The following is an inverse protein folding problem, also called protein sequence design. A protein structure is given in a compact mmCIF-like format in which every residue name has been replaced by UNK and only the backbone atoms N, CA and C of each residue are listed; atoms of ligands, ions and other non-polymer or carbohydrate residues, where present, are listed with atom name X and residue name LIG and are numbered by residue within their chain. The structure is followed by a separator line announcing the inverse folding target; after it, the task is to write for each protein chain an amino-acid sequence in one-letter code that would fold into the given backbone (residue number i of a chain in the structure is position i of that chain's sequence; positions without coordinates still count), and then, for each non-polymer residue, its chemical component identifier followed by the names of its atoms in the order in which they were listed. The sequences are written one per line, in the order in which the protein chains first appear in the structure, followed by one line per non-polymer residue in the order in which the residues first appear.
data_IF_472425994410
#
_entry.id   IF_472425994410
#
_cell.length_a   1.000
_cell.length_b   1.000
_cell.length_c   1.000
_cell.angle_alpha   90.00
_cell.angle_beta   90.00
_cell.angle_gamma   90.00
#
_symmetry.space_group_name_H-M   'P 1'
#
loop_
_entity.id
_entity.type
_entity.pdbx_description
1 polymer ?
#
# COMPACT_ATOMS: atom_id res chain seq x y z
N UNK A 1 10.52 27.64 -45.99
CA UNK A 1 9.46 26.23 -45.71
C UNK A 1 9.92 26.16 -43.47
N UNK A 2 8.68 26.79 -43.10
CA UNK A 2 8.85 26.92 -41.88
C UNK A 2 7.62 25.74 -41.51
N UNK A 3 8.03 24.66 -41.10
CA UNK A 3 7.00 24.11 -40.42
C UNK A 3 6.73 23.22 -39.35
N UNK A 4 6.59 24.39 -38.02
CA UNK A 4 6.00 24.09 -36.66
C UNK A 4 4.90 22.76 -36.67
N UNK A 5 4.85 21.65 -36.05
CA UNK A 5 3.99 20.93 -35.60
C UNK A 5 3.21 21.84 -35.21
N UNK A 6 1.70 21.55 -35.18
CA UNK A 6 0.38 21.78 -34.58
C UNK A 6 0.13 20.49 -33.47
N UNK A 7 -0.32 21.20 -31.96
CA UNK A 7 0.04 20.86 -30.88
C UNK A 7 -1.38 19.37 -30.84
N UNK A 8 -1.21 18.50 -30.59
CA UNK A 8 -2.02 17.25 -29.99
C UNK A 8 -2.14 17.66 -28.66
N UNK A 9 -3.30 18.58 -28.60
CA UNK A 9 -4.14 18.40 -27.10
C UNK A 9 -4.24 17.18 -26.65
N UNK A 10 -3.53 16.14 -25.87
CA UNK A 10 -4.16 15.30 -25.58
C UNK A 10 -3.60 15.06 -24.31
N UNK A 11 -3.07 16.02 -23.07
CA UNK A 11 -3.24 15.83 -21.51
C UNK A 11 -3.09 17.11 -20.97
N UNK A 12 -4.74 17.08 -21.12
CA UNK A 12 -5.00 17.76 -19.93
C UNK A 12 -5.49 16.62 -18.81
N UNK A 13 -4.56 15.90 -17.92
CA UNK A 13 -4.60 15.66 -16.52
C UNK A 13 -3.49 15.98 -16.16
N UNK A 14 -4.16 16.81 -14.89
CA UNK A 14 -3.35 17.11 -13.82
C UNK A 14 -1.69 17.27 -13.68
N UNK A 15 -1.77 18.83 -13.51
CA UNK A 15 -0.34 19.19 -13.82
C UNK A 15 0.37 19.18 -12.29
N UNK A 16 -0.06 17.74 -11.33
CA UNK A 16 0.53 18.62 -9.95
C UNK A 16 1.39 16.35 -9.58
N UNK A 17 0.91 15.52 -10.48
CA UNK A 17 1.06 14.35 -10.57
C UNK A 17 2.17 14.24 -10.77
N UNK A 18 3.59 13.50 -10.02
CA UNK A 18 5.07 13.44 -10.69
C UNK A 18 4.50 11.83 -10.60
N UNK A 19 5.07 11.71 -12.62
CA UNK A 19 4.70 10.95 -13.19
C UNK A 19 6.07 9.92 -12.73
N UNK A 20 5.60 8.89 -12.36
CA UNK A 20 6.28 7.77 -12.06
C UNK A 20 7.14 6.86 -12.98
N UNK A 21 8.54 6.75 -12.78
CA UNK A 21 9.55 6.50 -14.13
C UNK A 21 9.10 4.97 -14.49
N UNK A 22 9.02 4.70 -15.72
CA UNK A 22 8.86 3.33 -16.21
C UNK A 22 9.29 1.92 -14.91
N UNK A 23 10.70 2.08 -14.75
CA UNK A 23 10.48 1.14 -13.88
C UNK A 23 9.96 0.79 -12.34
N UNK A 24 9.42 2.56 -11.68
CA UNK A 24 8.81 2.10 -10.68
C UNK A 24 7.50 2.09 -10.72
N UNK A 25 6.96 2.23 -11.87
CA UNK A 25 5.57 1.69 -12.36
C UNK A 25 5.69 0.26 -12.38
N UNK A 26 6.68 -0.24 -13.06
CA UNK A 26 6.48 -1.67 -12.78
C UNK A 26 6.50 -2.53 -11.54
N UNK A 27 7.39 -2.08 -10.60
CA UNK A 27 7.61 -2.12 -9.36
C UNK A 27 6.43 -1.94 -8.30
N UNK A 28 5.37 -0.83 -8.65
CA UNK A 28 4.08 -0.29 -7.79
C UNK A 28 3.27 -1.10 -8.58
N UNK A 29 3.17 -1.46 -9.47
CA UNK A 29 2.76 -2.63 -10.64
C UNK A 29 2.59 -4.00 -9.68
N UNK A 30 3.23 -4.61 -9.85
CA UNK A 30 3.93 -5.59 -9.42
C UNK A 30 3.86 -6.50 -7.91
N UNK A 31 4.13 -5.01 -6.95
CA UNK A 31 4.22 -5.22 -5.49
C UNK A 31 2.71 -5.11 -4.67
N UNK A 32 1.90 -4.12 -5.57
CA UNK A 32 0.50 -3.78 -5.45
C UNK A 32 -0.50 -5.04 -5.59
N UNK A 33 -0.22 -5.72 -7.13
CA UNK A 33 -0.77 -7.00 -7.17
C UNK A 33 -0.56 -8.38 -5.87
N UNK A 34 0.52 -8.61 -5.65
CA UNK A 34 1.01 -9.05 -4.87
C UNK A 34 0.32 -8.81 -3.15
N UNK A 35 0.25 -7.53 -3.04
CA UNK A 35 -1.15 -7.14 -1.45
C UNK A 35 -2.41 -7.78 -1.86
N UNK A 36 -2.78 -7.20 -3.28
CA UNK A 36 -4.29 -7.29 -3.87
C UNK A 36 -4.33 -8.89 -3.75
N UNK A 37 -3.24 -9.90 -4.03
CA UNK A 37 -3.70 -11.25 -3.71
C UNK A 37 -3.52 -11.48 -2.55
N UNK A 38 -2.76 -11.10 -1.66
CA UNK A 38 -2.58 -11.72 -0.65
C UNK A 38 -3.76 -11.15 0.54
N UNK A 39 -4.42 -10.08 0.37
CA UNK A 39 -5.67 -9.81 0.85
C UNK A 39 -6.78 -10.82 0.54
N UNK A 40 -6.98 -10.74 -0.68
CA UNK A 40 -7.57 -11.91 -1.24
C UNK A 40 -7.96 -13.75 -0.81
N UNK A 41 -6.36 -14.06 -1.03
CA UNK A 41 -5.86 -15.84 -0.44
C UNK A 41 -6.30 -16.15 1.19
N UNK A 42 -6.38 -14.84 1.77
CA UNK A 42 -5.81 -15.04 3.39
C UNK A 42 -7.38 -15.60 4.11
N UNK A 43 -6.94 -17.02 4.60
CA UNK A 43 -7.89 -17.99 5.34
C UNK A 43 -8.57 -16.97 6.31
N UNK A 44 -9.33 -17.63 7.10
CA UNK A 44 -10.31 -17.62 7.89
C UNK A 44 -9.59 -18.25 9.03
N UNK A 45 -9.13 -17.59 10.02
CA UNK A 45 -8.50 -17.93 11.47
C UNK A 45 -9.68 -18.23 12.20
N UNK A 46 -9.25 -19.22 13.30
CA UNK A 46 -10.37 -20.02 14.70
C UNK A 46 -10.81 -18.15 15.33
N UNK A 47 -9.58 -17.30 15.52
CA UNK A 47 -10.26 -16.65 16.10
C UNK A 47 -10.71 -14.80 15.57
N UNK A 48 -12.03 -14.96 15.89
CA UNK A 48 -12.83 -13.82 15.50
C UNK A 48 -12.46 -12.80 15.53
N UNK A 49 -11.48 -12.02 16.94
CA UNK A 49 -11.07 -10.72 17.49
C UNK A 49 -10.02 -10.41 16.57
N UNK A 50 -9.02 -11.86 15.90
CA UNK A 50 -8.24 -11.68 15.14
C UNK A 50 -8.70 -11.77 13.25
N UNK A 51 -9.60 -11.97 13.19
CA UNK A 51 -10.27 -12.00 11.82
C UNK A 51 -10.67 -10.82 11.72
N UNK A 52 -11.64 -10.12 12.59
CA UNK A 52 -11.92 -8.58 12.18
C UNK A 52 -10.78 -8.05 12.57
N UNK A 53 -9.56 -7.77 13.27
CA UNK A 53 -8.74 -6.97 12.96
C UNK A 53 -7.85 -7.23 11.42
N UNK A 54 -7.78 -8.60 11.04
CA UNK A 54 -7.51 -8.90 9.41
C UNK A 54 -8.17 -7.78 8.66
N UNK A 55 -9.56 -8.03 8.91
CA UNK A 55 -10.54 -7.16 8.32
C UNK A 55 -9.97 -6.10 8.12
N UNK A 56 -9.63 -4.84 8.98
CA UNK A 56 -9.14 -4.10 8.91
C UNK A 56 -8.18 -3.70 8.32
N UNK A 57 -7.18 -4.60 8.17
CA UNK A 57 -5.95 -4.52 7.72
C UNK A 57 -6.42 -4.37 6.12
N UNK A 58 -6.98 -5.73 5.69
CA UNK A 58 -7.21 -5.76 4.48
C UNK A 58 -7.52 -4.42 3.91
N UNK A 59 -8.80 -3.61 4.50
CA UNK A 59 -9.83 -2.50 4.04
C UNK A 59 -8.41 -1.36 4.11
N UNK A 60 -7.45 -1.36 4.93
CA UNK A 60 -6.27 0.15 5.20
C UNK A 60 -5.43 -0.52 4.05
N UNK A 61 -5.13 -1.46 3.58
CA UNK A 61 -3.88 -1.87 2.49
C UNK A 61 -4.66 -1.55 0.88
N UNK A 62 -6.36 -1.58 0.81
CA UNK A 62 -7.17 -1.56 0.13
C UNK A 62 -7.14 0.09 -0.20
N UNK A 63 -7.25 1.04 0.77
CA UNK A 63 -7.07 2.59 0.49
C UNK A 63 -5.87 2.63 0.25
N UNK A 64 -4.49 2.15 0.84
CA UNK A 64 -3.38 2.44 0.45
C UNK A 64 -3.36 2.66 -1.29
N UNK A 65 -3.45 1.41 -1.74
CA UNK A 65 -3.67 0.79 -3.21
C UNK A 65 -4.32 1.92 -4.33
N UNK A 66 -5.64 2.40 -3.67
CA UNK A 66 -6.15 3.38 -4.47
C UNK A 66 -6.15 4.58 -4.46
N UNK A 67 -4.91 5.28 -3.41
CA UNK A 67 -4.47 6.30 -3.26
C UNK A 67 -3.21 6.39 -4.27
N UNK A 68 -2.63 5.26 -4.03
CA UNK A 68 -1.11 4.88 -4.54
C UNK A 68 -1.52 5.48 -6.11
N UNK A 69 -2.59 5.11 -6.59
CA UNK A 69 -3.05 4.81 -8.03
C UNK A 69 -4.02 5.72 -8.29
N UNK A 70 -4.11 6.62 -7.52
CA UNK A 70 -4.86 8.11 -7.95
C UNK A 70 -3.96 9.21 -7.51
N UNK A 71 -2.84 8.99 -7.16
CA UNK A 71 -1.75 10.27 -7.03
C UNK A 71 -2.08 10.89 -5.74
N UNK A 72 -3.21 10.70 -4.36
CA UNK A 72 -3.45 11.07 -3.54
C UNK A 72 -2.60 11.14 -2.35
N UNK A 73 -1.45 11.80 -1.87
CA UNK A 73 -0.29 11.90 -0.71
C UNK A 73 -1.12 11.58 0.79
N UNK A 74 -2.17 12.56 0.37
CA UNK A 74 -2.60 12.57 1.43
C UNK A 74 -3.19 11.25 2.48
N UNK A 75 -4.11 10.80 1.18
CA UNK A 75 -4.91 9.48 1.28
C UNK A 75 -4.19 8.70 1.57
N UNK A 76 -2.94 8.22 0.94
CA UNK A 76 -1.57 7.38 1.12
C UNK A 76 -1.18 8.01 2.18
N UNK A 77 -0.50 8.65 3.04
CA UNK A 77 -0.02 8.34 4.29
C UNK A 77 -0.82 8.26 5.16
N UNK A 78 -2.10 8.65 5.31
CA UNK A 78 -2.94 8.65 5.92
C UNK A 78 -3.80 6.68 6.16
N UNK A 79 -3.76 6.20 5.59
CA UNK A 79 -4.02 4.63 4.75
C UNK A 79 -2.90 3.82 5.34
N UNK A 80 -1.43 4.21 5.05
CA UNK A 80 -0.62 3.63 5.72
C UNK A 80 -0.30 3.73 7.12
N UNK A 81 -0.45 4.99 8.29
CA UNK A 81 -0.43 5.48 8.75
C UNK A 81 -1.37 3.99 9.69
N UNK A 82 -2.57 4.06 9.55
CA UNK A 82 -3.94 2.94 9.65
C UNK A 82 -3.47 1.60 9.68
N UNK A 83 -2.53 1.53 8.58
CA UNK A 83 -2.13 -0.05 7.89
C UNK A 83 -1.38 -0.07 9.45
N UNK A 84 -0.44 0.69 9.58
CA UNK A 84 0.99 0.04 10.77
C UNK A 84 0.52 -0.25 11.98
N UNK A 85 -0.66 0.56 12.22
CA UNK A 85 -1.47 0.84 13.28
C UNK A 85 -2.36 -0.82 13.34
N UNK A 86 -3.11 -1.49 12.35
CA UNK A 86 -3.68 -2.83 12.52
C UNK A 86 -2.67 -3.53 12.50
N UNK A 87 -1.47 -3.30 11.82
CA UNK A 87 -0.58 -4.37 11.66
C UNK A 87 0.04 -4.88 13.51
N UNK A 88 0.55 -3.81 14.17
CA UNK A 88 1.02 -4.00 15.41
C UNK A 88 -0.01 -4.06 15.97
N UNK A 89 -1.18 -4.23 16.23
CA UNK A 89 -2.58 -4.67 16.70
C UNK A 89 -2.37 -6.25 16.61
N UNK A 90 -2.27 -6.55 15.33
CA UNK A 90 -2.20 -8.35 15.06
C UNK A 90 -1.11 -8.69 15.54
N UNK A 91 0.21 -8.43 15.85
CA UNK A 91 1.76 -8.76 16.41
C UNK A 91 0.83 -8.63 17.62
N UNK A 92 0.65 -8.09 18.09
CA UNK A 92 0.05 -8.21 19.64
C UNK A 92 -1.44 -9.29 19.66
N UNK A 93 -2.00 -9.87 19.43
CA UNK A 93 -2.81 -11.00 19.35
C UNK A 93 -2.28 -12.27 18.71
N UNK A 94 -1.62 -12.04 18.58
CA UNK A 94 -0.82 -13.41 17.81
C UNK A 94 -0.86 -14.38 18.83
N UNK A 95 0.06 -13.97 20.18
CA UNK A 95 -0.28 -14.43 21.42
C UNK A 95 -1.59 -15.44 21.92
N UNK A 96 -2.90 -15.19 21.24
CA UNK A 96 -3.88 -15.53 21.33
C UNK A 96 -4.46 -17.18 20.04
N UNK A 97 -3.48 -16.99 19.19
CA UNK A 97 -3.30 -18.28 18.28
C UNK A 97 -2.85 -19.68 18.61
N UNK A 98 -3.63 -20.69 18.19
CA UNK A 98 -2.80 -21.76 17.70
C UNK A 98 -1.45 -21.29 16.85
N UNK A 99 -0.84 -22.77 17.36
CA UNK A 99 0.72 -22.95 16.23
C UNK A 99 0.38 -22.54 14.98
N UNK A 100 -0.37 -22.93 14.38
CA UNK A 100 -0.74 -23.28 12.84
C UNK A 100 -1.15 -21.75 12.62
N UNK A 101 -2.63 -21.40 13.61
CA UNK A 101 -2.75 -20.24 12.96
C UNK A 101 -1.79 -18.92 12.93
N UNK A 102 -0.98 -19.14 13.98
CA UNK A 102 0.19 -18.18 14.30
C UNK A 102 1.35 -18.13 13.39
N UNK A 103 1.56 -19.22 12.68
CA UNK A 103 2.49 -19.33 11.48
C UNK A 103 1.76 -18.75 9.91
N UNK A 104 0.46 -19.01 10.17
CA UNK A 104 -0.22 -18.48 8.78
C UNK A 104 -0.16 -16.94 8.41
N UNK A 105 -0.72 -16.17 10.12
CA UNK A 105 -0.86 -14.83 10.14
C UNK A 105 0.89 -14.34 10.34
N UNK A 106 1.86 -14.80 11.12
CA UNK A 106 3.13 -14.75 10.57
C UNK A 106 3.23 -14.32 9.41
N UNK A 107 3.54 -15.21 8.01
CA UNK A 107 3.84 -15.64 6.65
C UNK A 107 2.88 -14.53 6.33
N UNK A 108 1.82 -14.62 6.80
CA UNK A 108 1.34 -13.03 6.09
C UNK A 108 1.24 -11.39 6.48
N UNK A 109 1.49 -11.29 7.49
CA UNK A 109 2.19 -10.14 7.67
C UNK A 109 3.71 -9.91 7.10
N UNK A 110 4.72 -10.82 7.66
CA UNK A 110 5.87 -10.27 6.75
C UNK A 110 5.97 -10.30 5.34
N UNK A 111 4.78 -11.25 4.87
CA UNK A 111 4.90 -10.64 2.90
C UNK A 111 4.26 -9.25 2.68
N UNK A 112 3.17 -8.77 3.02
CA UNK A 112 2.73 -7.56 3.46
C UNK A 112 3.57 -6.77 3.66
N UNK A 113 4.46 -6.66 4.88
CA UNK A 113 5.16 -5.46 5.32
C UNK A 113 6.37 -5.52 4.13
N UNK A 114 6.89 -6.47 3.58
CA UNK A 114 7.82 -6.52 2.23
C UNK A 114 7.69 -5.90 1.24
N UNK A 115 6.19 -6.29 0.47
CA UNK A 115 5.59 -5.52 -0.07
C UNK A 115 5.64 -4.01 -0.15
N UNK A 116 5.25 -3.69 1.34
CA UNK A 116 4.78 -2.40 1.44
C UNK A 116 5.91 -1.32 1.36
N UNK A 117 7.15 -2.11 2.22
CA UNK A 117 8.56 -1.25 2.14
C UNK A 117 8.85 -1.55 0.85
N UNK A 118 9.14 -2.22 -0.32
CA UNK A 118 9.48 -2.31 -1.67
C UNK A 118 8.55 -0.93 -2.06
N UNK A 119 7.21 -1.34 -1.97
CA UNK A 119 6.64 0.20 -2.79
C UNK A 119 6.91 1.16 -2.24
N UNK A 120 6.83 1.46 -1.22
CA UNK A 120 7.52 2.99 0.05
C UNK A 120 8.35 3.69 -0.77
N UNK A 121 10.18 2.25 -0.33
CA UNK A 121 11.25 2.86 -1.26
C UNK A 121 10.94 3.13 -2.35
N UNK A 122 9.99 3.19 -3.47
CA UNK A 122 9.90 3.42 -4.89
C UNK A 122 9.07 4.43 -5.25
N UNK A 123 8.08 4.95 -4.06
CA UNK A 123 7.81 6.14 -4.03
C UNK A 123 8.03 7.25 -3.83
N UNK A 124 8.30 8.52 -4.70
CA UNK A 124 9.29 9.92 -3.98
C UNK A 124 8.54 10.59 -2.57
N UNK A 125 9.64 10.56 -2.18
CA UNK A 125 9.35 10.59 -0.52
C UNK A 125 9.63 12.50 -0.17
N UNK A 126 9.76 13.07 -1.28
CA UNK A 126 10.27 14.62 -1.04
C UNK A 126 8.90 15.20 -1.42
N UNK A 127 8.15 14.30 -0.92
CA UNK A 127 6.49 15.31 -0.83
C UNK A 127 5.38 14.82 0.55
N UNK A 128 6.25 14.12 0.94
CA UNK A 128 5.84 13.33 2.16
C UNK A 128 6.60 13.62 3.85
N UNK A 129 7.85 14.66 3.44
CA UNK A 129 8.41 15.57 4.31
C UNK A 129 8.02 16.94 4.35
N UNK A 130 6.95 16.59 5.24
CA UNK A 130 6.77 17.80 6.30
C UNK A 130 6.53 17.21 7.54
N UNK A 131 6.98 16.57 8.49
CA UNK A 131 6.84 16.78 9.72
C UNK A 131 7.90 17.46 10.63
N UNK A 132 7.77 18.64 11.21
CA UNK A 132 8.65 19.28 12.09
C UNK A 132 9.35 18.08 12.80
N UNK A 133 10.92 18.30 13.01
CA UNK A 133 11.37 17.71 14.02
C UNK A 133 11.46 18.92 15.43
N UNK A 134 10.56 18.11 16.45
CA UNK A 134 10.98 18.77 17.38
C UNK A 134 12.13 18.71 18.43
#
# INVERSE_FOLDING_TARGET
MNLSPIGDNASQLSENAIPYSFDQKKILIVHSSEISNLISSFPKLRNDVVNAEVSNLKYHLKEYIIAMKSYNLTQLDSSHRKFEKSYKKLQKLRKYLNQDDDEVLNRYLVRIKTSMTLINNNIPQDSLSTSPKN
#
